data_IF_526681011966
#
_entry.id   IF_526681011966
#
_cell.length_a   1.000
_cell.length_b   1.000
_cell.length_c   1.000
_cell.angle_alpha   90.00
_cell.angle_beta   90.00
_cell.angle_gamma   90.00
#
_symmetry.space_group_name_H-M   'P 1'
#
loop_
_entity.id
_entity.type
_entity.pdbx_description
1 polymer ?
#
# COMPACT_ATOMS: atom_id res chain seq x y z
N UNK A 1 -15.43 6.78 16.99
CA UNK A 1 -14.13 6.28 16.63
C UNK A 1 -13.85 7.18 15.47
N UNK A 2 -13.80 8.35 15.29
CA UNK A 2 -13.74 8.75 14.02
C UNK A 2 -11.97 8.75 13.69
N UNK A 3 -11.73 8.62 12.63
CA UNK A 3 -10.18 8.17 12.01
C UNK A 3 -10.11 9.91 11.17
N UNK A 4 -8.81 9.91 11.18
CA UNK A 4 -8.89 11.26 10.26
C UNK A 4 -8.56 11.63 9.21
N UNK A 5 -9.14 10.38 8.15
CA UNK A 5 -9.09 10.63 7.28
C UNK A 5 -10.03 9.95 6.02
N UNK A 6 -11.25 9.75 6.24
CA UNK A 6 -12.34 9.43 5.53
C UNK A 6 -12.90 10.83 4.59
N UNK A 7 -12.33 11.38 3.14
CA UNK A 7 -12.79 12.24 2.62
C UNK A 7 -14.14 11.84 2.04
N UNK A 8 -15.04 12.92 3.05
CA UNK A 8 -16.39 12.64 2.64
C UNK A 8 -16.45 13.19 1.13
N UNK A 9 -16.37 12.04 -0.21
CA UNK A 9 -16.76 12.86 -1.15
C UNK A 9 -18.44 13.16 -1.44
N UNK A 10 -19.02 12.74 -0.68
CA UNK A 10 -20.41 13.11 -0.58
C UNK A 10 -21.16 14.17 -0.36
N UNK A 11 -21.56 15.24 -1.54
CA UNK A 11 -21.47 16.65 -1.31
C UNK A 11 -22.83 16.39 -0.89
N UNK A 12 -23.91 16.11 -0.81
CA UNK A 12 -24.87 15.85 0.31
C UNK A 12 -24.49 15.75 1.62
N UNK A 13 -24.03 15.46 2.11
CA UNK A 13 -23.58 15.48 3.41
C UNK A 13 -22.62 16.57 3.75
N UNK A 14 -21.63 16.80 3.31
CA UNK A 14 -20.77 18.23 3.07
C UNK A 14 -21.26 19.73 2.80
N UNK A 15 -22.44 19.42 1.35
CA UNK A 15 -22.81 21.08 1.29
C UNK A 15 -24.02 20.99 1.14
N UNK A 16 -25.32 19.78 1.56
CA UNK A 16 -26.52 20.05 1.44
C UNK A 16 -27.49 19.75 0.27
N UNK A 17 -26.51 19.93 -0.78
CA UNK A 17 -26.97 20.05 -2.13
C UNK A 17 -27.08 19.09 -3.21
N UNK A 18 -26.24 17.89 -3.18
CA UNK A 18 -26.37 16.79 -4.37
C UNK A 18 -27.04 15.97 -3.92
N UNK A 19 -28.11 15.44 -4.95
CA UNK A 19 -28.67 13.99 -5.03
C UNK A 19 -29.11 13.12 -5.75
N UNK A 20 -27.93 13.18 -6.64
CA UNK A 20 -27.83 13.08 -8.32
C UNK A 20 -27.74 10.91 -7.80
N UNK A 21 -26.75 10.73 -7.11
CA UNK A 21 -26.82 9.19 -6.83
C UNK A 21 -28.27 8.59 -6.60
N UNK A 22 -29.08 9.23 -5.87
CA UNK A 22 -30.39 8.79 -5.40
C UNK A 22 -31.41 8.60 -6.42
N UNK A 23 -31.11 9.79 -7.35
CA UNK A 23 -32.12 9.87 -8.72
C UNK A 23 -31.77 8.63 -9.89
N UNK A 24 -30.70 7.90 -10.26
CA UNK A 24 -29.93 7.60 -10.65
C UNK A 24 -29.87 5.96 -10.49
N UNK A 25 -30.04 5.89 -9.30
CA UNK A 25 -30.08 4.26 -8.51
C UNK A 25 -31.51 3.89 -8.71
N UNK A 26 -31.49 2.71 -10.08
CA UNK A 26 -32.39 2.11 -10.26
C UNK A 26 -33.24 1.13 -8.97
N UNK A 27 -32.30 0.65 -8.42
CA UNK A 27 -32.65 0.28 -7.11
C UNK A 27 -32.83 0.78 -6.13
N UNK A 28 -33.34 1.80 -5.94
CA UNK A 28 -33.87 2.59 -4.97
C UNK A 28 -32.61 2.45 -3.48
N UNK A 29 -31.79 2.13 -3.55
CA UNK A 29 -31.13 1.53 -2.06
C UNK A 29 -30.51 2.68 -1.38
N UNK A 30 -30.21 4.14 -1.90
CA UNK A 30 -30.15 5.47 -1.33
C UNK A 30 -30.99 5.53 -0.31
N UNK A 31 -30.52 6.09 1.37
CA UNK A 31 -31.48 6.39 2.00
C UNK A 31 -30.49 7.32 2.66
N UNK A 32 -30.50 8.57 3.09
CA UNK A 32 -29.29 9.59 3.54
C UNK A 32 -29.96 9.79 5.15
N UNK A 33 -30.90 8.94 5.62
CA UNK A 33 -31.83 9.07 7.03
C UNK A 33 -31.48 7.92 7.81
N UNK A 34 -30.92 6.69 7.21
CA UNK A 34 -30.35 5.74 7.89
C UNK A 34 -29.12 6.31 9.13
N UNK A 35 -29.84 5.86 10.00
CA UNK A 35 -29.25 5.92 11.63
C UNK A 35 -28.65 4.50 12.04
N UNK A 36 -27.28 5.02 12.86
CA UNK A 36 -26.74 4.40 13.51
C UNK A 36 -27.86 3.01 14.49
N UNK A 37 -27.17 1.84 14.57
CA UNK A 37 -28.40 0.88 14.93
C UNK A 37 -27.26 -0.09 16.27
N UNK A 38 -27.20 0.36 17.38
CA UNK A 38 -26.48 -0.94 18.25
C UNK A 38 -27.15 -2.78 18.47
N UNK A 39 -26.54 -3.62 18.05
CA UNK A 39 -27.14 -4.87 18.57
C UNK A 39 -26.25 -5.08 19.34
N UNK A 40 -27.43 -6.04 20.32
CA UNK A 40 -27.14 -7.15 21.55
C UNK A 40 -27.03 -8.38 21.33
N UNK A 41 -26.07 -8.99 21.00
CA UNK A 41 -25.99 -10.91 20.71
C UNK A 41 -24.99 -11.43 21.44
N UNK A 42 -25.79 -12.70 22.22
CA UNK A 42 -24.99 -13.70 22.62
C UNK A 42 -24.21 -14.17 22.04
N UNK A 43 -22.75 -14.49 22.06
CA UNK A 43 -21.89 -15.43 21.04
C UNK A 43 -21.42 -16.40 22.38
N UNK A 44 -21.53 -17.35 21.79
CA UNK A 44 -20.40 -18.75 22.48
C UNK A 44 -18.89 -17.95 22.13
N UNK A 45 -18.30 -17.49 21.26
CA UNK A 45 -16.67 -17.05 21.26
C UNK A 45 -16.57 -15.84 20.40
N UNK A 46 -15.65 -15.07 20.28
CA UNK A 46 -15.03 -14.61 19.47
C UNK A 46 -14.14 -14.20 19.30
N UNK A 47 -13.69 -14.22 17.52
CA UNK A 47 -12.60 -14.08 17.28
C UNK A 47 -11.92 -12.98 16.44
N UNK A 48 -10.90 -12.23 16.87
CA UNK A 48 -9.99 -10.80 16.29
C UNK A 48 -9.63 -11.11 15.20
N UNK A 49 -10.02 -10.44 14.11
CA UNK A 49 -9.10 -10.70 12.80
C UNK A 49 -8.49 -9.37 12.17
N UNK A 50 -8.78 -8.33 12.97
CA UNK A 50 -8.86 -7.18 12.36
C UNK A 50 -7.76 -6.32 11.66
N UNK A 51 -6.80 -7.15 11.59
CA UNK A 51 -5.52 -7.14 10.34
C UNK A 51 -4.35 -5.96 11.17
N UNK A 52 -3.82 -5.57 10.36
CA UNK A 52 -2.66 -4.75 10.46
C UNK A 52 -3.33 -2.89 10.10
N UNK A 53 -2.42 -2.37 10.48
CA UNK A 53 -2.38 -0.74 9.64
C UNK A 53 -1.37 -0.37 9.34
N UNK A 54 -1.22 0.53 8.07
CA UNK A 54 0.21 0.86 7.53
C UNK A 54 1.04 2.18 8.67
N UNK A 55 2.49 1.83 8.30
CA UNK A 55 3.24 2.96 8.80
C UNK A 55 3.20 4.33 8.05
N UNK A 56 3.28 5.41 8.48
CA UNK A 56 3.03 6.82 8.16
C UNK A 56 4.32 7.29 7.73
N UNK A 57 4.83 6.85 6.51
CA UNK A 57 5.58 7.31 5.71
C UNK A 57 6.13 9.20 6.40
N UNK A 58 5.58 9.96 6.63
CA UNK A 58 5.81 10.73 6.51
C UNK A 58 6.58 11.13 7.71
N UNK A 59 6.21 10.44 9.09
CA UNK A 59 7.37 10.57 10.09
C UNK A 59 8.81 10.10 9.53
N UNK A 60 9.07 9.99 8.37
CA UNK A 60 10.79 9.79 7.89
C UNK A 60 10.65 10.77 6.94
N UNK A 61 11.03 11.86 7.72
CA UNK A 61 11.25 13.18 6.72
C UNK A 61 12.50 13.26 6.10
N UNK A 62 13.54 12.38 6.73
CA UNK A 62 15.37 12.02 5.68
C UNK A 62 15.12 10.97 4.76
N UNK A 63 14.01 10.52 4.48
CA UNK A 63 13.53 9.83 3.26
C UNK A 63 12.68 10.84 2.08
N UNK A 64 12.32 11.94 2.89
CA UNK A 64 11.26 12.48 2.00
C UNK A 64 9.83 12.49 1.86
N UNK A 65 9.20 11.44 2.79
CA UNK A 65 8.05 10.57 3.26
C UNK A 65 7.01 12.07 3.22
N UNK A 66 5.86 12.57 2.39
CA UNK A 66 5.09 13.05 2.25
C UNK A 66 5.22 14.34 1.72
N UNK A 67 6.84 14.61 1.65
CA UNK A 67 7.54 15.91 1.17
C UNK A 67 7.41 15.63 -0.54
N UNK A 68 8.24 14.60 -0.94
CA UNK A 68 8.21 14.47 -2.22
C UNK A 68 7.01 13.87 -2.66
N UNK A 69 6.79 13.82 -3.96
CA UNK A 69 5.21 12.89 -4.58
C UNK A 69 6.12 11.51 -4.83
N UNK A 70 6.87 11.59 -5.62
CA UNK A 70 7.54 10.71 -5.96
C UNK A 70 8.14 9.04 -4.73
N UNK A 71 7.99 9.48 -3.43
CA UNK A 71 8.36 8.81 -2.36
C UNK A 71 6.95 7.72 -2.39
N UNK A 72 6.84 6.61 -2.76
CA UNK A 72 5.54 5.86 -2.23
C UNK A 72 5.68 4.85 -1.18
N UNK A 73 4.94 4.34 -0.74
CA UNK A 73 5.04 3.40 0.13
C UNK A 73 4.58 1.71 -0.64
N UNK A 74 5.28 0.93 -0.49
CA UNK A 74 5.08 -0.28 -0.85
C UNK A 74 3.62 -0.53 -1.30
N UNK A 75 2.81 -0.57 -0.76
CA UNK A 75 1.03 -0.81 -0.78
C UNK A 75 0.66 0.15 -1.87
N UNK A 76 0.86 1.57 -2.00
CA UNK A 76 1.01 2.22 -3.14
C UNK A 76 1.19 1.94 -4.51
N UNK A 77 2.56 1.39 -4.23
CA UNK A 77 3.16 0.75 -5.56
C UNK A 77 2.67 -0.76 -6.12
N UNK A 78 2.19 -1.48 -4.90
CA UNK A 78 1.32 -2.88 -5.51
C UNK A 78 0.14 -1.93 -6.20
N UNK A 79 -0.86 -1.27 -5.45
CA UNK A 79 -1.95 0.00 -6.07
C UNK A 79 -1.50 0.37 -7.32
N UNK A 80 -0.72 0.80 -7.77
CA UNK A 80 -0.62 1.49 -8.97
C UNK A 80 0.29 0.42 -10.66
N UNK A 81 0.77 -0.55 -9.96
CA UNK A 81 1.18 -1.77 -10.97
C UNK A 81 -0.39 -3.02 -11.05
N UNK A 82 -1.07 -2.48 -9.96
CA UNK A 82 -2.95 -3.42 -10.11
C UNK A 82 -3.37 -3.05 -11.80
N UNK A 83 -3.44 -3.83 -12.42
CA UNK A 83 -4.50 -3.80 -13.89
C UNK A 83 -5.91 -2.82 -13.39
N UNK A 84 -6.24 -3.07 -12.22
CA UNK A 84 -7.46 -2.53 -11.80
C UNK A 84 -7.32 -1.07 -10.31
N UNK A 85 -5.90 -0.92 -10.55
CA UNK A 85 -5.58 0.43 -9.52
C UNK A 85 -5.70 1.54 -10.58
N UNK A 86 -5.49 2.56 -9.52
CA UNK A 86 -5.84 3.96 -10.13
C UNK A 86 -5.18 4.55 -11.44
N UNK A 87 -3.75 3.92 -11.66
CA UNK A 87 -2.75 4.07 -12.91
C UNK A 87 -3.03 2.82 -13.95
N UNK A 88 -3.75 1.56 -13.59
CA UNK A 88 -3.87 0.98 -14.49
C UNK A 88 -3.16 -0.22 -15.46
N UNK A 89 -2.49 -0.22 -13.86
CA UNK A 89 -1.23 -1.01 -13.98
C UNK A 89 -0.05 -0.76 -14.69
N UNK A 90 0.27 0.88 -14.67
CA UNK A 90 1.22 1.48 -15.20
C UNK A 90 2.23 2.11 -14.20
N UNK A 91 3.54 1.81 -14.30
CA UNK A 91 4.45 2.23 -13.44
C UNK A 91 4.68 3.86 -13.55
N UNK A 92 3.98 4.54 -13.27
CA UNK A 92 4.54 6.44 -13.41
C UNK A 92 5.19 6.90 -12.27
N UNK A 93 5.36 8.25 -12.21
CA UNK A 93 6.01 9.00 -11.24
C UNK A 93 4.86 9.50 -10.98
N UNK A 94 4.13 9.80 -9.55
CA UNK A 94 3.08 10.55 -9.03
C UNK A 94 3.28 12.06 -9.77
N UNK A 95 4.75 12.60 -9.46
CA UNK A 95 4.95 14.15 -9.45
C UNK A 95 4.38 14.75 -11.15
N UNK A 96 4.99 13.97 -12.26
CA UNK A 96 4.52 14.32 -13.33
C UNK A 96 4.32 13.17 -14.77
N UNK A 97 3.60 12.10 -14.24
CA UNK A 97 3.00 10.71 -14.51
C UNK A 97 3.63 10.51 -15.89
N UNK A 98 5.14 10.08 -16.39
CA UNK A 98 5.99 9.96 -16.31
C UNK A 98 6.43 8.64 -16.19
N UNK A 99 6.85 7.22 -17.02
CA UNK A 99 7.42 6.07 -16.74
C UNK A 99 8.50 6.33 -16.10
N UNK A 100 8.39 5.32 -14.79
CA UNK A 100 9.60 5.47 -13.77
C UNK A 100 10.29 4.39 -14.02
N UNK A 101 11.95 4.94 -14.97
CA UNK A 101 12.88 3.91 -15.12
C UNK A 101 13.89 3.59 -14.10
N UNK A 102 14.06 3.79 -13.18
CA UNK A 102 14.44 3.74 -11.74
C UNK A 102 13.58 3.81 -10.90
N UNK A 103 14.21 2.56 -9.76
CA UNK A 103 13.44 2.60 -8.68
C UNK A 103 13.70 1.74 -7.38
N UNK A 104 13.97 2.91 -6.27
CA UNK A 104 14.64 2.44 -5.01
C UNK A 104 13.62 2.02 -4.37
N UNK A 105 13.79 0.62 -3.47
CA UNK A 105 13.45 -0.02 -2.48
C UNK A 105 14.24 0.55 -1.17
N UNK A 106 13.69 1.01 -0.09
CA UNK A 106 14.66 1.60 0.91
C UNK A 106 13.69 0.32 2.36
N UNK A 107 14.46 -0.64 2.81
CA UNK A 107 13.52 -1.67 3.48
C UNK A 107 13.94 -1.04 5.22
N UNK A 108 12.96 -1.89 6.04
CA UNK A 108 12.76 -1.43 7.26
C UNK A 108 12.40 0.28 7.80
N UNK A 109 11.89 0.60 6.47
CA UNK A 109 11.18 1.68 7.35
C UNK A 109 9.96 1.86 7.89
N UNK A 110 9.78 2.00 9.15
CA UNK A 110 8.94 1.65 10.66
C UNK A 110 9.22 0.44 11.24
N UNK A 111 10.09 -0.17 10.67
CA UNK A 111 10.47 -1.20 11.46
C UNK A 111 11.87 -1.55 12.18
N UNK A 112 12.61 -1.91 12.74
CA UNK A 112 13.82 -1.95 13.71
C UNK A 112 15.01 -0.45 13.72
N UNK A 113 13.80 0.26 13.91
CA UNK A 113 14.45 1.48 14.45
C UNK A 113 13.61 1.61 15.44
N UNK A 114 15.25 1.22 16.51
CA UNK A 114 15.00 1.56 18.55
C UNK A 114 14.74 2.63 18.31
N UNK A 115 15.44 4.27 18.04
CA UNK A 115 15.18 5.49 18.12
C UNK A 115 13.82 6.23 17.70
N UNK A 116 12.89 5.73 16.78
CA UNK A 116 11.79 6.11 16.72
C UNK A 116 10.62 4.63 17.58
N UNK A 117 11.17 4.12 18.04
CA UNK A 117 10.14 3.15 18.93
C UNK A 117 9.67 1.90 18.42
N UNK A 118 10.19 1.33 17.44
CA UNK A 118 9.95 0.66 16.26
C UNK A 118 11.09 -0.69 16.21
N UNK A 119 11.22 -1.25 17.57
CA UNK A 119 12.06 -2.21 17.45
C UNK A 119 11.45 -3.38 16.73
N UNK A 120 10.80 -3.50 16.90
CA UNK A 120 10.38 -5.18 15.84
C UNK A 120 10.67 -5.27 13.76
N UNK A 121 10.78 -6.52 13.72
CA UNK A 121 10.70 -6.47 12.07
C UNK A 121 9.46 -7.07 11.39
N UNK A 122 8.64 -6.33 10.56
CA UNK A 122 7.61 -6.42 9.70
C UNK A 122 7.22 -7.82 9.33
N UNK A 123 8.46 -8.59 9.27
CA UNK A 123 8.61 -9.96 8.83
C UNK A 123 8.48 -9.86 7.64
N UNK A 124 7.71 -9.30 6.57
CA UNK A 124 6.28 -9.33 5.28
C UNK A 124 7.86 -8.43 4.19
N UNK A 125 8.34 -7.45 4.72
CA UNK A 125 8.56 -6.69 4.32
C UNK A 125 9.90 -6.81 2.86
N UNK A 126 10.67 -7.63 3.35
CA UNK A 126 11.84 -8.46 2.65
C UNK A 126 11.32 -9.02 0.84
N UNK A 127 10.17 -9.93 1.72
CA UNK A 127 9.40 -10.21 0.15
C UNK A 127 8.54 -10.34 -0.64
N UNK A 128 7.51 -9.25 0.19
CA UNK A 128 7.12 -8.42 -0.67
C UNK A 128 7.44 -7.69 -1.55
N UNK A 129 9.03 -6.66 -0.91
CA UNK A 129 9.90 -6.27 -1.70
C UNK A 129 10.20 -7.01 -3.17
N UNK A 130 10.92 -8.04 -2.69
CA UNK A 130 11.92 -9.32 -3.86
C UNK A 130 10.32 -9.23 -4.88
N UNK A 131 9.05 -9.51 -4.75
CA UNK A 131 8.04 -9.74 -5.40
C UNK A 131 7.84 -8.73 -6.67
N UNK A 132 7.91 -7.33 -5.78
CA UNK A 132 7.45 -6.17 -6.55
C UNK A 132 9.04 -5.80 -7.31
N UNK A 133 10.06 -6.07 -7.19
CA UNK A 133 11.13 -6.41 -7.92
C UNK A 133 11.03 -7.29 -8.88
N UNK A 134 11.02 -8.53 -8.96
CA UNK A 134 10.74 -9.33 -9.75
C UNK A 134 9.68 -8.75 -11.29
N UNK A 135 7.86 -8.37 -10.35
CA UNK A 135 7.07 -8.12 -11.58
C UNK A 135 7.60 -6.83 -12.42
N UNK A 136 8.41 -5.87 -11.50
CA UNK A 136 8.51 -4.74 -12.51
C UNK A 136 9.46 -5.16 -13.53
N UNK A 137 10.65 -6.21 -13.46
CA UNK A 137 11.62 -6.51 -14.07
C UNK A 137 10.99 -7.07 -15.55
N UNK A 138 9.78 -7.77 -14.89
CA UNK A 138 9.15 -8.81 -16.02
C UNK A 138 8.00 -7.70 -16.75
N UNK A 139 7.28 -7.01 -16.34
CA UNK A 139 6.21 -6.23 -16.76
C UNK A 139 6.91 -4.83 -17.45
N UNK A 140 8.28 -4.40 -16.89
CA UNK A 140 8.44 -2.72 -17.35
C UNK A 140 9.98 -3.30 -17.65
N UNK A 141 10.99 -3.93 -18.72
CA UNK A 141 12.27 -4.22 -18.57
C UNK A 141 13.04 -3.37 -18.52
N UNK A 142 12.77 -2.28 -19.30
CA UNK A 142 13.37 -1.20 -18.88
C UNK A 142 13.91 -0.41 -17.75
N UNK A 143 13.37 -0.65 -17.19
CA UNK A 143 12.81 -1.07 -15.42
C UNK A 143 14.33 -0.71 -14.27
N UNK A 144 14.95 -0.13 -14.05
CA UNK A 144 16.03 -0.57 -13.09
C UNK A 144 15.77 -0.73 -12.08
N UNK A 145 15.55 -2.04 -10.63
CA UNK A 145 15.16 -1.75 -9.33
C UNK A 145 16.62 -2.24 -8.43
N UNK A 146 16.63 -1.14 -7.46
CA UNK A 146 17.34 -1.07 -6.40
C UNK A 146 16.82 -1.22 -5.35
N UNK A 147 17.89 -2.15 -3.97
CA UNK A 147 16.84 -2.46 -3.18
C UNK A 147 18.74 -2.37 -2.06
N UNK A 148 17.95 -1.20 -0.95
CA UNK A 148 19.24 -1.16 0.07
C UNK A 148 18.19 -1.75 1.34
N UNK A 149 18.85 -2.88 2.02
CA UNK A 149 18.55 -3.53 3.11
C UNK A 149 19.42 -3.62 4.13
N UNK A 150 19.31 -4.23 5.25
CA UNK A 150 20.35 -4.17 6.04
C UNK A 150 20.45 -5.65 6.40
N UNK A 151 19.15 -6.41 6.32
CA UNK A 151 19.01 -7.90 6.02
C UNK A 151 18.30 -8.44 5.14
N UNK A 152 18.42 -9.53 4.36
CA UNK A 152 17.23 -10.45 3.57
C UNK A 152 16.88 -11.27 4.45
N UNK A 153 15.51 -11.00 4.92
CA UNK A 153 14.84 -12.00 5.86
C UNK A 153 13.65 -12.68 4.70
N UNK A 154 14.57 -13.90 4.02
CA UNK A 154 13.11 -14.96 3.36
C UNK A 154 12.99 -15.86 4.03
N UNK A 155 12.09 -15.44 5.36
CA UNK A 155 11.81 -16.89 6.01
C UNK A 155 10.27 -17.50 5.80
N UNK A 156 10.16 -18.22 5.27
CA UNK A 156 9.02 -19.29 4.91
C UNK A 156 9.30 -20.10 3.59
N UNK A 157 8.07 -20.78 3.10
CA UNK A 157 8.15 -21.80 1.84
C UNK A 157 7.48 -20.29 0.99
N UNK A 158 9.06 -19.97 -0.10
CA UNK A 158 8.40 -18.90 -1.31
C UNK A 158 7.40 -19.62 -2.34
N UNK A 159 6.69 -18.45 -2.57
CA UNK A 159 5.71 -19.16 -3.78
C UNK A 159 6.57 -19.19 -5.16
N UNK A 160 6.28 -20.49 -5.63
CA UNK A 160 7.25 -21.31 -7.10
C UNK A 160 8.16 -20.08 -8.16
N UNK A 161 7.44 -18.85 -7.72
CA UNK A 161 8.35 -17.46 -8.75
C UNK A 161 10.09 -17.52 -7.85
N UNK A 162 10.10 -17.82 -6.94
CA UNK A 162 11.47 -17.95 -5.76
C UNK A 162 12.17 -19.18 -6.15
N UNK A 163 11.73 -20.33 -7.00
CA UNK A 163 12.34 -21.34 -7.19
C UNK A 163 13.35 -20.73 -8.41
N UNK A 164 13.27 -19.90 -9.62
CA UNK A 164 14.32 -19.25 -10.32
C UNK A 164 15.39 -18.86 -9.17
N UNK A 165 16.68 -18.60 -9.68
CA UNK A 165 17.58 -18.69 -8.26
C UNK A 165 17.40 -17.11 -8.22
N UNK A 166 16.92 -16.32 -7.38
CA UNK A 166 17.60 -15.01 -7.04
C UNK A 166 18.71 -14.80 -6.99
N UNK A 167 19.31 -14.72 -8.49
CA UNK A 167 20.47 -13.94 -8.71
C UNK A 167 20.62 -12.92 -8.23
N UNK A 168 21.21 -13.27 -6.71
CA UNK A 168 21.82 -12.32 -6.08
C UNK A 168 23.20 -11.93 -7.10
N UNK A 169 22.91 -10.77 -8.09
CA UNK A 169 23.58 -10.07 -8.58
C UNK A 169 25.02 -10.39 -8.13
N UNK A 170 26.29 -11.62 -8.71
CA UNK A 170 27.79 -10.86 -8.41
C UNK A 170 27.55 -10.07 -9.01
N UNK A 171 28.27 -8.81 -8.02
CA UNK A 171 29.13 -7.64 -8.43
C UNK A 171 30.38 -8.73 -8.66
N UNK A 172 30.30 -9.05 -9.51
CA UNK A 172 31.49 -9.43 -10.65
C UNK A 172 31.39 -9.06 -11.86
N UNK A 173 32.10 -8.10 -12.01
CA UNK A 173 32.34 -6.95 -13.53
C UNK A 173 31.26 -6.36 -14.58
#
# INVERSE_FOLDING_TARGET
MTGPNIVFICLYFTKGKCQLCKKVCKAGAINYEQEETVRTEKFGAIIVATGLSLFDISKYGEYGGGRYKDVITGLQLERMIDPNGPAGGHLVRPSDGKPAKRVVFVQCVGSRDEVKGMAYCSKVCCMYTAKQAILLKDHFPETQSYVFYIDIRATGMPPPIFNEPILLFQWTQ
#
